data_IF_745466051488
#
_entry.id   IF_745466051488
#
_cell.length_a   1.000
_cell.length_b   1.000
_cell.length_c   1.000
_cell.angle_alpha   90.00
_cell.angle_beta   90.00
_cell.angle_gamma   90.00
#
_symmetry.space_group_name_H-M   'P 1'
#
loop_
_entity.id
_entity.type
_entity.pdbx_description
1 polymer ?
#
# COMPACT_ATOMS: atom_id res chain seq x y z
N UNK A 1 -6.89 -31.95 9.47
CA UNK A 1 -6.09 -30.24 8.82
C UNK A 1 -6.53 -29.20 9.28
N UNK A 2 -5.27 -28.60 9.64
CA UNK A 2 -5.64 -27.22 10.00
C UNK A 2 -5.09 -25.98 8.71
N UNK A 3 -6.87 -25.58 8.35
CA UNK A 3 -6.59 -24.60 7.05
C UNK A 3 -5.21 -23.21 7.22
N UNK A 4 -4.24 -23.35 6.54
CA UNK A 4 -3.46 -22.35 6.21
C UNK A 4 -4.14 -20.99 5.66
N UNK A 5 -4.83 -20.37 6.43
CA UNK A 5 -4.99 -18.93 5.71
C UNK A 5 -4.43 -17.84 6.08
N UNK A 6 -4.28 -16.98 4.95
CA UNK A 6 -3.72 -15.57 5.02
C UNK A 6 -4.42 -14.63 6.38
N UNK A 7 -3.31 -13.90 7.47
CA UNK A 7 -3.52 -12.84 8.14
C UNK A 7 -4.28 -11.64 7.53
N UNK A 8 -5.13 -11.64 7.28
CA UNK A 8 -5.98 -10.40 6.76
C UNK A 8 -5.64 -9.20 7.58
N UNK A 9 -5.62 -9.26 8.81
CA UNK A 9 -5.50 -8.12 9.56
C UNK A 9 -3.74 -7.77 9.80
N UNK A 10 -3.09 -8.63 9.64
CA UNK A 10 -1.61 -8.25 8.97
C UNK A 10 -1.12 -7.66 7.66
N UNK A 11 -2.54 -8.30 6.52
CA UNK A 11 -1.79 -7.39 5.18
C UNK A 11 -2.69 -6.34 5.48
N UNK A 12 -3.96 -5.99 6.24
CA UNK A 12 -4.58 -4.65 6.56
C UNK A 12 -3.23 -3.12 7.07
N UNK A 13 -2.96 -4.10 8.15
CA UNK A 13 -2.01 -3.26 9.16
C UNK A 13 -0.67 -3.04 7.98
N UNK A 14 -0.41 -3.85 7.21
CA UNK A 14 1.11 -3.38 6.72
C UNK A 14 0.63 -2.43 5.18
N UNK A 15 -0.44 -2.37 4.79
CA UNK A 15 -1.33 -1.40 3.85
C UNK A 15 -1.19 -0.42 4.44
N UNK A 16 -2.12 -0.29 5.52
CA UNK A 16 -2.32 1.30 6.28
C UNK A 16 -0.74 1.73 6.54
N UNK A 17 0.34 1.07 7.25
CA UNK A 17 1.83 1.37 7.13
C UNK A 17 2.26 2.13 5.74
N UNK A 18 2.16 1.84 4.57
CA UNK A 18 2.32 1.94 3.18
C UNK A 18 1.85 3.35 3.05
N UNK A 19 0.63 3.24 3.53
CA UNK A 19 -0.24 4.77 3.34
C UNK A 19 0.14 5.78 3.94
N UNK A 20 0.90 5.24 5.22
CA UNK A 20 1.07 6.32 6.45
C UNK A 20 2.61 7.21 6.02
N UNK A 21 3.47 6.00 5.50
CA UNK A 21 4.92 6.25 4.78
C UNK A 21 4.93 6.82 3.04
N UNK A 22 3.70 6.96 2.82
CA UNK A 22 3.47 7.46 1.65
C UNK A 22 3.05 8.95 2.01
N UNK A 23 2.03 9.56 3.16
CA UNK A 23 1.62 10.50 3.65
C UNK A 23 2.91 11.65 3.87
N UNK A 24 3.79 10.43 4.48
CA UNK A 24 5.13 11.36 5.09
C UNK A 24 6.11 11.59 4.20
N UNK A 25 6.25 11.01 2.79
CA UNK A 25 6.64 11.06 1.83
C UNK A 25 6.11 12.31 1.08
N UNK A 26 4.95 12.69 0.87
CA UNK A 26 3.99 13.64 0.27
C UNK A 26 4.60 14.82 1.21
N UNK A 27 4.62 14.94 2.40
CA UNK A 27 4.69 16.23 3.20
C UNK A 27 5.99 16.97 3.18
N UNK A 28 6.91 16.31 2.58
CA UNK A 28 8.44 16.63 2.25
C UNK A 28 8.84 17.89 1.61
N UNK A 29 8.47 18.87 2.42
CA UNK A 29 8.54 21.03 1.85
C UNK A 29 10.39 20.65 1.77
N UNK A 30 10.44 21.33 0.81
CA UNK A 30 12.03 22.42 0.21
C UNK A 30 12.38 22.87 1.01
N UNK A 31 13.52 23.12 1.59
CA UNK A 31 14.29 24.09 2.79
C UNK A 31 13.87 24.96 1.60
N UNK A 32 13.29 26.43 2.29
CA UNK A 32 13.63 27.79 1.52
C UNK A 32 14.62 28.55 2.01
N UNK A 33 15.28 29.37 1.09
CA UNK A 33 16.01 30.06 1.18
C UNK A 33 17.75 29.23 0.80
N UNK A 34 17.83 28.29 0.07
CA UNK A 34 19.84 28.29 -0.06
C UNK A 34 19.70 29.02 -1.41
N UNK A 35 20.54 29.86 -0.87
CA UNK A 35 21.87 31.03 -0.68
C UNK A 35 21.33 32.28 -1.92
N UNK A 36 21.82 33.00 -2.10
CA UNK A 36 21.81 34.06 -3.15
C UNK A 36 21.60 33.32 -4.43
N UNK A 37 20.45 33.96 -5.52
CA UNK A 37 20.53 33.45 -6.64
C UNK A 37 21.74 33.34 -7.42
N UNK A 38 23.08 34.25 -7.56
CA UNK A 38 23.74 34.40 -8.13
C UNK A 38 24.87 32.94 -8.08
N UNK A 39 24.19 32.38 -6.82
CA UNK A 39 25.80 31.40 -6.45
C UNK A 39 25.60 30.08 -7.15
N UNK A 40 26.38 29.46 -8.03
CA UNK A 40 26.01 28.10 -8.56
C UNK A 40 25.66 27.25 -7.90
N UNK A 41 26.13 26.70 -6.80
CA UNK A 41 26.00 25.69 -5.74
C UNK A 41 24.41 25.92 -5.23
N UNK A 42 23.75 27.39 -5.24
CA UNK A 42 22.58 27.21 -4.85
C UNK A 42 21.53 26.86 -6.13
N UNK A 43 22.11 26.85 -7.26
CA UNK A 43 21.31 26.00 -8.61
C UNK A 43 21.57 24.68 -8.54
N UNK A 44 22.67 24.56 -8.55
CA UNK A 44 22.83 22.96 -8.17
C UNK A 44 21.70 22.47 -7.25
N UNK A 45 21.78 23.04 -5.88
CA UNK A 45 20.88 22.38 -4.94
C UNK A 45 19.13 22.41 -4.94
N UNK A 46 19.20 23.99 -5.60
CA UNK A 46 17.47 23.55 -6.66
C UNK A 46 16.90 22.64 -7.38
N UNK A 47 17.89 22.38 -8.39
CA UNK A 47 17.92 21.23 -9.39
C UNK A 47 17.70 19.79 -8.68
N UNK A 48 18.70 19.54 -7.67
CA UNK A 48 18.79 18.41 -6.69
C UNK A 48 17.52 18.14 -6.02
N UNK A 49 16.76 19.11 -5.60
CA UNK A 49 15.99 19.21 -4.76
C UNK A 49 14.51 19.09 -5.34
N UNK A 50 14.40 19.51 -6.60
CA UNK A 50 13.59 19.37 -7.73
C UNK A 50 13.18 17.64 -7.99
N UNK A 51 14.56 17.17 -8.35
CA UNK A 51 14.84 15.72 -8.78
C UNK A 51 14.31 14.89 -7.39
N UNK A 52 14.72 15.17 -6.63
CA UNK A 52 14.04 14.66 -4.87
C UNK A 52 12.89 14.76 -5.00
N UNK A 53 12.10 15.76 -5.29
CA UNK A 53 10.34 15.68 -5.50
C UNK A 53 9.72 14.84 -6.24
N UNK A 54 10.61 15.25 -7.70
CA UNK A 54 9.99 14.23 -8.48
C UNK A 54 10.00 12.85 -8.40
N UNK A 55 11.37 12.15 -8.06
CA UNK A 55 11.49 11.33 -6.70
C UNK A 55 10.65 10.08 -6.28
N UNK A 56 10.09 11.13 -5.01
CA UNK A 56 9.49 10.67 -3.97
C UNK A 56 7.65 11.14 -4.24
N UNK A 57 7.50 12.00 -5.03
CA UNK A 57 6.20 11.98 -5.85
C UNK A 57 5.77 10.53 -6.53
N UNK A 58 6.93 9.98 -7.41
CA UNK A 58 6.95 8.87 -8.57
C UNK A 58 6.78 7.39 -7.54
N UNK A 59 6.86 7.95 -6.23
CA UNK A 59 7.50 6.61 -5.05
C UNK A 59 6.40 6.55 -4.35
N UNK A 60 5.39 7.50 -4.13
CA UNK A 60 4.38 7.91 -3.19
C UNK A 60 3.29 7.30 -4.04
N UNK A 61 3.19 7.80 -5.46
CA UNK A 61 2.22 6.97 -6.46
C UNK A 61 2.00 5.62 -6.62
N UNK A 62 3.49 5.31 -6.56
CA UNK A 62 3.80 3.33 -6.91
C UNK A 62 3.61 2.85 -5.53
N UNK A 63 3.59 3.60 -4.27
CA UNK A 63 3.42 2.26 -2.83
C UNK A 63 1.80 2.42 -2.75
N UNK A 64 1.34 3.71 -2.99
CA UNK A 64 -0.11 3.70 -2.59
C UNK A 64 -0.59 3.18 -3.91
N UNK A 65 -0.34 2.81 -4.95
CA UNK A 65 -1.15 1.68 -5.99
C UNK A 65 -0.78 0.68 -5.38
N UNK A 66 0.56 0.27 -5.24
CA UNK A 66 0.55 -1.08 -4.41
C UNK A 66 -0.31 -1.94 -3.82
N UNK A 67 -0.38 -0.44 -2.24
CA UNK A 67 -1.66 -0.86 -1.14
C UNK A 67 -2.89 -0.72 -1.48
N UNK A 68 -2.98 0.00 -2.47
CA UNK A 68 -4.73 -0.12 -3.08
C UNK A 68 -4.98 -1.43 -4.05
N UNK A 69 -4.20 -2.22 -4.38
CA UNK A 69 -3.49 -3.38 -4.86
C UNK A 69 -3.72 -4.34 -3.75
N UNK A 70 -3.47 -4.51 -2.73
CA UNK A 70 -3.32 -5.42 -2.08
C UNK A 70 -4.56 -5.30 -1.41
N UNK A 71 -5.30 -3.79 -1.05
CA UNK A 71 -6.58 -3.83 -0.19
C UNK A 71 -7.69 -4.64 -1.23
N UNK A 72 -7.86 -4.31 -2.73
CA UNK A 72 -8.64 -5.31 -3.47
C UNK A 72 -8.59 -7.07 -3.43
N UNK A 73 -7.50 -7.21 -3.04
CA UNK A 73 -6.66 -8.77 -3.14
C UNK A 73 -7.14 -9.29 -1.72
N UNK A 74 -7.16 -8.77 -0.47
CA UNK A 74 -7.86 -8.85 0.48
C UNK A 74 -9.12 -8.92 0.79
N UNK A 75 -9.94 -8.07 0.21
CA UNK A 75 -11.46 -8.37 -0.23
C UNK A 75 -11.48 -9.73 -1.06
N UNK A 76 -10.72 -9.70 -1.89
CA UNK A 76 -11.19 -10.37 -3.15
C UNK A 76 -11.06 -11.88 -2.03
N UNK A 77 -10.04 -12.09 -1.11
CA UNK A 77 -9.99 -13.16 -0.93
C UNK A 77 -10.75 -13.46 0.72
N UNK A 78 -11.10 -12.81 1.05
CA UNK A 78 -12.26 -12.64 1.99
C UNK A 78 -13.69 -13.01 1.66
N UNK A 79 -14.12 -12.57 0.36
CA UNK A 79 -15.09 -12.88 -0.31
C UNK A 79 -15.49 -14.36 -0.82
N UNK A 80 -13.94 -14.71 -1.41
CA UNK A 80 -13.76 -16.36 -1.57
C UNK A 80 -14.05 -17.38 -0.63
N UNK A 81 -13.17 -17.01 0.62
CA UNK A 81 -13.62 -17.28 1.69
C UNK A 81 -15.21 -17.45 2.84
N UNK A 82 -15.87 -16.48 2.40
CA UNK A 82 -17.13 -16.30 2.82
C UNK A 82 -18.11 -17.53 1.63
N UNK A 83 -17.50 -17.50 0.14
CA UNK A 83 -18.27 -18.42 -0.46
C UNK A 83 -17.86 -19.51 -0.47
N UNK A 84 -16.90 -20.34 -0.43
CA UNK A 84 -16.46 -21.92 -0.05
C UNK A 84 -17.24 -21.88 1.42
N UNK A 85 -16.74 -21.06 2.71
CA UNK A 85 -18.26 -21.59 3.90
C UNK A 85 -19.29 -21.99 3.28
N UNK A 86 -20.01 -21.31 2.50
CA UNK A 86 -21.02 -21.24 2.11
C UNK A 86 -21.24 -22.62 1.36
N UNK A 87 -20.97 -22.82 0.01
CA UNK A 87 -20.76 -24.31 -0.63
C UNK A 87 -20.42 -25.38 -0.02
N UNK A 88 -19.27 -25.17 1.12
CA UNK A 88 -19.32 -26.42 2.12
C UNK A 88 -20.35 -26.72 2.88
N UNK A 89 -21.46 -25.68 3.35
CA UNK A 89 -22.67 -25.88 4.17
C UNK A 89 -23.70 -26.15 3.33
N UNK A 90 -23.79 -25.92 2.49
CA UNK A 90 -24.46 -26.58 1.07
C UNK A 90 -24.57 -27.99 1.28
N UNK A 91 -22.93 -28.81 1.43
CA UNK A 91 -22.95 -30.00 0.99
C UNK A 91 -23.20 -30.24 2.25
N UNK A 92 -22.66 -30.53 3.23
CA UNK A 92 -22.63 -31.12 4.98
C UNK A 92 -24.19 -31.77 4.97
N UNK A 93 -25.56 -31.58 4.54
CA UNK A 93 -26.74 -32.27 4.86
C UNK A 93 -26.66 -33.13 3.93
N UNK A 94 -26.11 -33.67 2.75
CA UNK A 94 -25.50 -34.79 2.17
C UNK A 94 -24.98 -35.70 2.38
N UNK A 95 -24.55 -35.70 3.29
CA UNK A 95 -23.07 -36.29 3.63
C UNK A 95 -23.60 -37.35 4.74
N UNK A 96 -24.48 -37.30 5.36
CA UNK A 96 -25.15 -37.65 7.08
C UNK A 96 -26.28 -38.79 6.49
N UNK A 97 -26.65 -39.23 5.12
CA UNK A 97 -27.75 -39.80 5.12
C UNK A 97 -27.61 -41.05 3.92
N UNK A 98 -26.53 -42.05 4.31
CA UNK A 98 -27.25 -43.27 3.57
C UNK A 98 -26.19 -43.90 4.49
#
# INVERSE_FOLDING_TARGET
MQPLRVDTAAVQAMAGRWGASVGELSATVAPAGAGLSCQASAAAVRAAHAEVTAFTASLAARVGAHSARVGVADAGYLANEADAADQMAAVAPRATGV
#
